data_IF_059693661087
#
_entry.id   IF_059693661087
#
_cell.length_a   1.000
_cell.length_b   1.000
_cell.length_c   1.000
_cell.angle_alpha   90.00
_cell.angle_beta   90.00
_cell.angle_gamma   90.00
#
_symmetry.space_group_name_H-M   'P 1'
#
loop_
_entity.id
_entity.type
_entity.pdbx_description
1 polymer ?
#
# COMPACT_ATOMS: atom_id res chain seq x y z
N UNK A 1 21.06 -24.91 -34.78
CA UNK A 1 20.72 -24.22 -32.91
C UNK A 1 19.49 -23.19 -33.88
N UNK A 2 18.67 -23.30 -33.21
CA UNK A 2 17.17 -22.61 -33.47
C UNK A 2 17.79 -21.15 -32.81
N UNK A 3 17.34 -20.09 -33.08
CA UNK A 3 17.72 -18.77 -32.91
C UNK A 3 16.15 -19.03 -31.40
N UNK A 4 17.12 -18.86 -29.93
CA UNK A 4 16.75 -18.99 -29.05
C UNK A 4 16.28 -17.59 -28.70
N UNK A 5 15.11 -16.54 -29.43
CA UNK A 5 14.39 -15.95 -29.38
C UNK A 5 13.92 -15.13 -27.49
N UNK A 6 14.39 -14.44 -27.14
CA UNK A 6 14.18 -13.76 -25.50
C UNK A 6 12.43 -13.57 -25.96
N UNK A 7 11.74 -13.88 -25.16
CA UNK A 7 10.57 -13.38 -24.78
C UNK A 7 10.33 -12.21 -24.23
N UNK A 8 10.01 -11.20 -24.69
CA UNK A 8 10.53 -9.62 -24.25
C UNK A 8 8.73 -8.94 -24.80
N UNK A 9 8.20 -7.98 -23.79
CA UNK A 9 7.35 -7.20 -24.03
C UNK A 9 7.49 -5.63 -23.44
N UNK A 10 7.46 -4.83 -24.51
CA UNK A 10 7.95 -3.25 -24.42
C UNK A 10 6.28 -2.81 -24.37
N UNK A 11 6.28 -1.77 -22.99
CA UNK A 11 5.08 -0.50 -22.59
C UNK A 11 4.82 0.08 -23.90
N UNK A 12 3.99 0.14 -24.23
CA UNK A 12 3.23 0.88 -25.46
C UNK A 12 2.72 2.25 -24.91
N UNK A 13 2.08 2.44 -23.38
CA UNK A 13 1.55 3.63 -23.19
C UNK A 13 2.25 4.04 -22.05
N UNK A 14 2.34 5.39 -22.17
CA UNK A 14 3.25 6.38 -21.41
C UNK A 14 2.50 6.90 -20.07
N UNK A 15 1.25 6.52 -19.77
CA UNK A 15 0.70 7.20 -19.09
C UNK A 15 1.56 7.40 -17.16
N UNK A 16 1.69 7.98 -16.58
CA UNK A 16 1.86 7.65 -15.31
C UNK A 16 1.08 6.81 -14.50
N UNK A 17 1.74 6.20 -13.43
CA UNK A 17 1.79 4.80 -12.71
C UNK A 17 1.78 5.77 -11.53
N UNK A 18 0.40 5.49 -10.68
CA UNK A 18 1.35 5.96 -8.83
C UNK A 18 0.80 3.88 -7.98
N UNK A 19 1.42 3.96 -7.27
CA UNK A 19 1.86 2.97 -6.29
C UNK A 19 1.66 3.43 -4.60
N UNK A 20 0.57 3.30 -4.23
CA UNK A 20 0.81 3.65 -2.76
C UNK A 20 1.03 2.02 -1.81
N UNK A 21 2.19 1.98 -1.30
CA UNK A 21 2.90 0.58 -0.57
C UNK A 21 2.56 0.73 0.55
N UNK A 22 2.34 -0.57 1.29
CA UNK A 22 2.63 -0.60 3.01
C UNK A 22 1.66 -1.60 3.52
N UNK A 23 2.49 -1.97 4.56
CA UNK A 23 1.52 -3.06 5.34
C UNK A 23 -0.09 -3.31 5.47
N UNK A 24 -0.73 -3.83 5.82
CA UNK A 24 -2.21 -4.06 6.22
C UNK A 24 -2.12 -2.97 7.77
N UNK A 25 -3.41 -2.61 7.78
CA UNK A 25 -3.51 -1.49 8.73
C UNK A 25 -2.67 -0.38 8.92
N UNK A 26 -1.74 -0.47 7.92
CA UNK A 26 -0.98 1.09 7.84
C UNK A 26 -1.87 2.16 7.27
N UNK A 27 -2.81 2.33 7.11
CA UNK A 27 -3.56 3.84 6.53
C UNK A 27 -3.41 3.56 5.23
N UNK A 28 -3.11 2.75 4.46
CA UNK A 28 -3.18 3.06 2.68
C UNK A 28 -4.59 3.38 2.73
N UNK A 29 -5.79 2.91 2.73
CA UNK A 29 -6.82 3.02 1.94
C UNK A 29 -7.58 4.58 2.56
N UNK A 30 -6.83 5.16 3.63
CA UNK A 30 -7.28 7.01 3.75
C UNK A 30 -6.50 7.35 2.93
N UNK A 31 -4.99 6.86 2.50
CA UNK A 31 -4.48 7.87 1.37
C UNK A 31 -4.47 7.86 -0.18
N UNK A 32 -4.97 6.39 -0.62
CA UNK A 32 -5.53 6.16 -1.62
C UNK A 32 -6.56 7.17 -1.96
N UNK A 33 -7.37 7.21 -0.80
CA UNK A 33 -8.62 7.93 -1.32
C UNK A 33 -8.50 9.26 -1.87
N UNK A 34 -7.57 9.90 -0.87
CA UNK A 34 -6.81 11.53 -1.04
C UNK A 34 -6.23 11.17 -2.50
N UNK A 35 -5.51 10.63 -2.88
CA UNK A 35 -4.44 10.88 -4.30
C UNK A 35 -5.39 10.34 -5.04
N UNK A 36 -6.39 9.35 -5.65
CA UNK A 36 -7.29 9.33 -5.88
C UNK A 36 -8.51 10.32 -6.44
N UNK A 37 -8.57 11.23 -5.51
CA UNK A 37 -9.36 12.90 -5.29
C UNK A 37 -8.14 13.66 -6.41
N UNK A 38 -7.10 13.15 -6.52
CA UNK A 38 -6.19 14.52 -7.96
C UNK A 38 -6.90 14.41 -8.85
N UNK A 39 -6.81 15.14 -9.78
CA UNK A 39 -7.24 15.54 -10.94
C UNK A 39 -6.89 14.39 -11.52
N UNK A 40 -7.23 13.78 -12.85
CA UNK A 40 -6.50 12.78 -14.02
C UNK A 40 -5.88 11.46 -13.10
N UNK A 41 -6.16 11.59 -12.05
CA UNK A 41 -6.13 10.16 -10.89
C UNK A 41 -6.66 8.74 -10.96
N UNK A 42 -7.28 7.86 -11.16
CA UNK A 42 -7.90 6.79 -11.34
C UNK A 42 -8.44 6.49 -10.29
N UNK A 43 -9.29 6.26 -9.72
CA UNK A 43 -9.73 5.20 -8.35
C UNK A 43 -8.53 4.62 -8.59
N UNK A 44 -8.35 3.80 -7.30
CA UNK A 44 -7.30 2.99 -7.17
C UNK A 44 -7.28 1.45 -7.11
N UNK A 45 -6.61 1.06 -7.66
CA UNK A 45 -7.34 -0.71 -7.37
C UNK A 45 -5.95 -1.63 -6.81
N UNK A 46 -6.12 -2.70 -6.57
CA UNK A 46 -5.28 -3.73 -6.08
C UNK A 46 -5.70 -4.98 -6.74
N UNK A 47 -4.25 -5.28 -7.36
CA UNK A 47 -3.83 -6.14 -8.24
C UNK A 47 -2.74 -7.11 -7.81
N UNK A 48 -3.08 -8.44 -7.36
CA UNK A 48 -2.17 -9.43 -6.77
C UNK A 48 -0.60 -9.47 -7.86
N UNK A 49 -1.18 -9.85 -9.09
CA UNK A 49 -0.32 -10.08 -9.81
C UNK A 49 1.45 -9.47 -10.31
N UNK A 50 0.74 -8.08 -9.70
CA UNK A 50 2.33 -7.36 -9.57
C UNK A 50 2.96 -7.63 -8.50
N UNK A 51 2.01 -7.85 -7.18
CA UNK A 51 3.07 -8.11 -6.07
C UNK A 51 3.63 -9.70 -6.17
N UNK A 52 3.42 -10.57 -6.46
CA UNK A 52 3.47 -11.94 -7.34
C UNK A 52 4.35 -12.00 -7.91
N UNK A 53 4.90 -11.08 -9.33
CA UNK A 53 5.78 -10.83 -10.04
C UNK A 53 7.20 -10.09 -9.42
N UNK A 54 6.36 -9.43 -9.09
CA UNK A 54 7.77 -8.75 -8.03
C UNK A 54 8.40 -9.66 -6.87
N UNK A 55 7.67 -10.02 -6.45
CA UNK A 55 8.16 -11.67 -5.32
C UNK A 55 8.73 -12.68 -5.80
N UNK A 56 7.99 -12.80 -7.10
CA UNK A 56 9.05 -13.91 -8.44
C UNK A 56 10.52 -13.96 -8.42
N UNK A 57 10.60 -12.27 -9.31
CA UNK A 57 11.79 -11.71 -9.28
C UNK A 57 12.97 -11.68 -7.98
N UNK A 58 12.18 -11.30 -6.88
CA UNK A 58 13.37 -10.97 -5.59
C UNK A 58 13.76 -12.86 -5.51
N UNK A 59 12.66 -13.59 -5.47
CA UNK A 59 13.47 -14.67 -4.81
C UNK A 59 14.14 -15.83 -6.23
N UNK A 60 14.60 -15.19 -7.33
CA UNK A 60 15.37 -15.34 -8.44
C UNK A 60 14.72 -16.95 -9.04
N UNK A 61 12.97 -17.12 -9.02
CA UNK A 61 12.39 -17.77 -9.45
C UNK A 61 12.19 -17.22 -11.22
N UNK A 62 12.13 -16.11 -11.51
CA UNK A 62 12.66 -15.31 -13.18
C UNK A 62 13.24 -14.48 -13.13
N UNK A 63 13.81 -14.37 -13.89
CA UNK A 63 14.75 -12.97 -14.18
C UNK A 63 14.43 -11.73 -14.78
N UNK A 64 15.25 -10.30 -14.51
CA UNK A 64 14.37 -9.10 -14.63
C UNK A 64 13.92 -8.94 -15.86
N UNK A 65 14.15 -9.45 -16.92
CA UNK A 65 13.80 -9.14 -18.55
C UNK A 65 11.86 -9.68 -17.85
N UNK A 66 12.07 -10.69 -17.81
CA UNK A 66 10.87 -11.72 -17.96
C UNK A 66 10.08 -10.94 -16.82
N UNK A 67 10.00 -10.24 -15.46
CA UNK A 67 9.96 -9.92 -14.38
C UNK A 67 9.03 -8.07 -15.41
N UNK A 68 10.00 -7.26 -15.98
CA UNK A 68 9.46 -6.10 -16.71
C UNK A 68 8.64 -6.34 -17.76
N UNK A 69 8.67 -7.71 -18.59
CA UNK A 69 7.93 -7.77 -19.64
C UNK A 69 6.25 -8.57 -19.28
N UNK A 70 6.27 -9.09 -18.17
CA UNK A 70 5.26 -9.53 -17.25
C UNK A 70 4.49 -8.44 -16.99
N UNK A 71 5.31 -7.61 -16.50
CA UNK A 71 4.53 -6.22 -15.53
C UNK A 71 4.21 -5.25 -16.68
N UNK A 72 4.73 -4.72 -18.14
CA UNK A 72 4.54 -4.19 -18.73
C UNK A 72 3.25 -4.54 -19.57
N UNK A 73 3.14 -5.99 -20.01
CA UNK A 73 1.74 -6.48 -20.41
C UNK A 73 0.43 -6.03 -18.67
N UNK A 74 0.85 -6.51 -17.55
CA UNK A 74 -0.19 -6.09 -16.82
C UNK A 74 -0.29 -4.90 -16.75
N UNK A 75 0.75 -3.61 -16.84
CA UNK A 75 0.32 -1.86 -16.58
C UNK A 75 -0.64 -1.61 -17.99
N UNK A 76 -0.39 -2.21 -19.26
CA UNK A 76 -0.69 -1.64 -20.63
C UNK A 76 -2.57 -2.39 -20.28
N UNK A 77 -2.42 -3.49 -20.12
CA UNK A 77 -3.62 -4.51 -19.92
C UNK A 77 -4.78 -3.66 -18.72
N UNK A 78 -4.20 -3.49 -17.85
CA UNK A 78 -4.98 -2.44 -16.72
C UNK A 78 -5.24 -0.64 -17.07
N UNK A 79 -4.86 0.00 -18.06
CA UNK A 79 -4.78 1.21 -18.64
C UNK A 79 -6.15 1.15 -19.60
N UNK A 80 -5.58 -0.17 -20.44
CA UNK A 80 -7.12 -0.46 -21.17
C UNK A 80 -8.15 -0.90 -20.49
N UNK A 81 -7.90 -1.60 -19.61
CA UNK A 81 -9.58 -1.63 -18.76
C UNK A 81 -9.77 -0.54 -17.93
N UNK A 82 -8.75 0.33 -17.34
CA UNK A 82 -9.38 1.31 -16.61
C UNK A 82 -10.41 2.72 -17.55
N UNK A 83 -9.67 2.80 -18.46
CA UNK A 83 -10.28 3.43 -19.70
C UNK A 83 -11.82 3.12 -19.96
N UNK A 84 -12.07 1.53 -19.93
CA UNK A 84 -12.93 1.14 -20.13
C UNK A 84 -14.13 0.37 -18.99
N UNK A 85 -13.54 0.89 -17.93
CA UNK A 85 -13.72 0.55 -16.61
C UNK A 85 -14.51 -0.71 -16.33
N UNK A 86 -13.47 -1.56 -16.87
CA UNK A 86 -13.97 -2.79 -16.59
C UNK A 86 -13.11 -3.44 -15.49
N UNK A 87 -13.88 -4.61 -14.70
CA UNK A 87 -12.89 -4.90 -13.59
C UNK A 87 -13.07 -3.97 -12.58
N UNK A 88 -13.55 -2.78 -12.35
CA UNK A 88 -13.88 -1.96 -11.17
C UNK A 88 -15.48 -2.22 -10.32
N UNK A 89 -14.86 -2.04 -8.97
CA UNK A 89 -15.83 -2.78 -8.25
C UNK A 89 -17.27 -2.12 -7.78
N UNK A 90 -18.18 -2.42 -8.05
CA UNK A 90 -19.32 -1.62 -8.25
C UNK A 90 -19.82 -2.20 -7.17
N UNK A 91 -19.58 -2.78 -5.89
CA UNK A 91 -20.60 -3.56 -4.55
C UNK A 91 -20.11 -2.24 -4.05
N UNK A 92 -21.24 -1.55 -3.47
CA UNK A 92 -21.59 -0.15 -2.22
C UNK A 92 -20.85 -0.27 -0.93
N UNK A 93 -20.83 -1.49 -0.44
CA UNK A 93 -20.24 -1.06 0.87
C UNK A 93 -18.90 -1.40 0.85
N UNK A 94 -18.18 -1.86 -0.62
CA UNK A 94 -16.81 -2.23 -0.23
C UNK A 94 -16.08 -0.33 -0.13
N UNK A 95 -14.95 -0.54 0.60
CA UNK A 95 -14.30 0.67 0.50
C UNK A 95 -13.33 1.16 -0.78
N UNK A 96 -13.50 0.52 -1.57
CA UNK A 96 -12.99 0.39 -3.18
C UNK A 96 -13.60 0.77 -4.34
N UNK A 97 -14.85 0.70 -3.83
CA UNK A 97 -16.14 0.63 -4.45
C UNK A 97 -16.28 2.01 -5.44
N UNK A 98 -16.48 2.28 -6.40
CA UNK A 98 -16.82 3.40 -7.72
C UNK A 98 -17.72 4.12 -6.98
N UNK A 99 -18.77 3.35 -5.76
CA UNK A 99 -19.86 4.56 -5.41
C UNK A 99 -19.13 5.31 -4.22
N UNK A 100 -18.54 4.88 -3.61
CA UNK A 100 -17.44 5.41 -2.56
C UNK A 100 -15.88 6.40 -2.89
N UNK A 101 -15.79 6.83 -4.53
CA UNK A 101 -14.99 7.55 -5.24
C UNK A 101 -15.59 8.96 -5.15
N UNK A 102 -14.81 9.85 -5.10
CA UNK A 102 -15.31 11.49 -5.10
C UNK A 102 -15.48 11.92 -6.57
N UNK A 103 -15.13 10.99 -7.65
CA UNK A 103 -15.65 11.68 -8.64
C UNK A 103 -16.12 10.29 -9.52
N UNK A 104 -17.42 9.82 -8.50
CA UNK A 104 -18.06 8.58 -8.92
C UNK A 104 -19.30 8.95 -10.18
N UNK A 105 -19.50 9.87 -10.53
CA UNK A 105 -20.54 10.70 -11.85
C UNK A 105 -19.58 10.11 -12.89
N UNK A 106 -18.41 10.72 -12.77
CA UNK A 106 -17.23 10.97 -14.19
C UNK A 106 -17.29 8.86 -14.26
N UNK A 107 -17.28 8.46 -13.40
CA UNK A 107 -17.17 6.75 -13.71
C UNK A 107 -18.66 6.30 -14.19
N UNK A 108 -19.55 6.82 -13.33
CA UNK A 108 -21.14 5.84 -14.27
C UNK A 108 -21.22 6.86 -15.54
N UNK A 109 -21.02 7.66 -16.08
CA UNK A 109 -20.90 8.24 -17.21
C UNK A 109 -19.92 7.43 -18.35
N UNK A 110 -18.98 7.11 -18.03
CA UNK A 110 -17.95 6.50 -19.03
C UNK A 110 -18.64 5.14 -18.63
N UNK A 111 -19.11 4.12 -18.06
CA UNK A 111 -19.58 2.94 -18.08
C UNK A 111 -20.93 2.91 -18.80
N UNK A 112 -21.47 4.00 -18.71
CA UNK A 112 -22.58 3.82 -20.03
C UNK A 112 -22.61 4.81 -21.45
N UNK A 113 -21.07 4.53 -21.47
CA UNK A 113 -21.22 4.73 -23.14
C UNK A 113 -20.27 3.77 -23.76
N UNK A 114 -20.60 3.24 -24.91
CA UNK A 114 -20.51 2.09 -25.73
C UNK A 114 -19.32 2.17 -26.43
N UNK A 115 -19.02 3.69 -26.85
CA UNK A 115 -17.79 3.80 -27.65
C UNK A 115 -16.00 3.33 -26.85
N UNK A 116 -16.08 2.13 -27.04
CA UNK A 116 -14.88 1.70 -26.22
C UNK A 116 -13.36 2.79 -26.96
N UNK A 117 -13.42 2.92 -28.28
CA UNK A 117 -12.22 3.65 -28.84
C UNK A 117 -11.91 5.33 -28.43
N UNK A 118 -13.13 5.78 -28.02
CA UNK A 118 -13.70 7.52 -27.84
C UNK A 118 -13.04 7.14 -26.81
N UNK A 119 -13.15 6.18 -25.87
CA UNK A 119 -13.06 5.69 -23.92
C UNK A 119 -11.69 6.15 -23.94
N UNK A 120 -11.02 4.82 -24.71
CA UNK A 120 -9.32 4.90 -24.50
C UNK A 120 -8.58 5.80 -25.09
N UNK A 121 -8.46 6.43 -26.81
CA UNK A 121 -7.89 8.00 -26.61
C UNK A 121 -8.68 8.67 -25.98
N UNK A 122 -9.76 8.89 -25.37
CA UNK A 122 -9.54 10.12 -23.99
C UNK A 122 -8.45 10.20 -22.84
N UNK A 123 -8.91 8.48 -22.42
CA UNK A 123 -8.23 8.23 -21.15
C UNK A 123 -6.67 8.42 -21.50
N UNK A 124 -5.74 8.44 -22.69
CA UNK A 124 -4.75 8.55 -23.29
C UNK A 124 -4.10 10.09 -23.92
N UNK A 125 -4.86 10.87 -24.28
CA UNK A 125 -4.80 12.18 -24.59
C UNK A 125 -5.38 13.12 -23.04
N UNK A 126 -5.79 12.59 -22.39
CA UNK A 126 -5.82 13.37 -21.01
C UNK A 126 -4.72 13.04 -20.26
N UNK A 127 -4.21 11.64 -20.20
CA UNK A 127 -2.35 11.45 -19.34
C UNK A 127 -3.16 11.18 -18.23
N UNK A 128 -4.23 10.58 -18.03
CA UNK A 128 -4.94 9.53 -17.14
C UNK A 128 -3.83 8.86 -15.95
N UNK A 129 -3.99 8.90 -15.08
CA UNK A 129 -3.28 8.26 -14.14
C UNK A 129 -3.26 6.85 -13.35
N UNK A 130 -3.09 5.80 -13.75
CA UNK A 130 -3.04 4.54 -13.34
C UNK A 130 -2.86 4.60 -11.58
N UNK A 131 -3.63 3.98 -10.37
CA UNK A 131 -3.55 3.98 -9.20
C UNK A 131 -3.82 2.59 -8.94
N UNK A 132 -2.36 2.21 -8.06
CA UNK A 132 -2.47 1.13 -7.52
C UNK A 132 -1.99 1.55 -5.89
N UNK A 133 -2.84 0.17 -5.05
CA UNK A 133 -2.62 -0.06 -3.91
C UNK A 133 -2.23 -1.69 -3.85
N UNK A 134 -0.78 -1.67 -3.02
CA UNK A 134 -0.24 -2.78 -2.75
C UNK A 134 0.46 -3.17 -1.44
N UNK A 135 0.94 -4.41 -1.61
CA UNK A 135 1.31 -4.66 0.08
C UNK A 135 2.45 -5.30 0.10
N UNK A 136 3.66 -4.33 0.92
CA UNK A 136 5.03 -4.42 1.63
C UNK A 136 5.45 -4.64 -0.14
N UNK A 137 5.93 -4.38 -1.16
CA UNK A 137 6.63 -4.14 -1.84
C UNK A 137 7.44 -3.25 -2.59
N UNK A 138 7.64 -2.60 -1.48
CA UNK A 138 8.95 -1.59 -1.58
C UNK A 138 10.18 -2.35 -1.58
N UNK A 139 10.77 -3.17 -0.85
CA UNK A 139 11.80 -3.77 -1.02
C UNK A 139 12.25 -4.80 -2.05
N UNK A 140 10.93 -5.01 -3.30
CA UNK A 140 11.27 -5.47 -4.57
C UNK A 140 10.20 -5.09 -5.31
N UNK A 141 10.93 -3.25 -5.38
CA UNK A 141 10.70 -2.08 -6.44
C UNK A 141 11.07 -1.86 -7.50
N UNK A 142 12.60 -3.05 -7.51
CA UNK A 142 13.09 -2.93 -8.89
C UNK A 142 12.68 -3.54 -10.03
N UNK A 143 12.06 -4.50 -10.81
CA UNK A 143 11.44 -4.93 -11.90
C UNK A 143 9.82 -3.84 -12.54
N UNK A 144 9.61 -2.86 -11.13
CA UNK A 144 8.24 -1.91 -11.10
C UNK A 144 9.31 -1.20 -12.06
N UNK A 145 9.99 -0.31 -11.21
CA UNK A 145 11.21 0.81 -11.38
C UNK A 145 11.60 1.02 -12.64
N UNK A 146 12.18 -0.34 -12.77
CA UNK A 146 12.27 -0.98 -14.39
C UNK A 146 11.89 -0.70 -15.80
N UNK A 147 10.32 -1.25 -14.96
CA UNK A 147 8.99 -0.98 -16.26
C UNK A 147 8.80 0.77 -16.43
N UNK A 148 9.05 1.07 -15.30
CA UNK A 148 8.30 2.20 -15.27
C UNK A 148 8.91 3.26 -15.89
N UNK A 149 10.37 3.45 -15.20
CA UNK A 149 11.23 4.75 -15.47
C UNK A 149 10.38 5.90 -14.72
N UNK A 150 10.55 6.88 -15.30
CA UNK A 150 10.30 7.98 -15.03
C UNK A 150 8.67 8.56 -15.23
N UNK A 151 8.02 7.24 -15.35
CA UNK A 151 6.31 7.13 -15.46
C UNK A 151 6.03 6.80 -13.74
N UNK A 152 6.70 6.02 -12.87
CA UNK A 152 7.03 5.82 -11.40
C UNK A 152 6.58 6.77 -10.36
N UNK A 153 5.36 6.86 -9.96
CA UNK A 153 5.03 7.86 -8.71
C UNK A 153 5.26 6.54 -7.81
N UNK A 154 5.83 6.07 -6.69
CA UNK A 154 5.85 5.15 -5.50
C UNK A 154 5.60 5.76 -4.27
N UNK A 155 4.48 6.18 -3.39
CA UNK A 155 4.34 6.19 -1.91
C UNK A 155 4.72 5.15 -0.71
N UNK A 156 5.49 4.92 -0.40
CA UNK A 156 5.38 4.10 1.31
C UNK A 156 5.13 4.37 2.35
N UNK A 157 3.63 4.29 2.32
CA UNK A 157 3.16 4.22 3.47
C UNK A 157 3.17 3.36 4.84
N UNK A 158 3.97 4.33 5.55
CA UNK A 158 4.26 3.53 6.98
C UNK A 158 3.45 4.06 8.12
N UNK A 159 3.60 3.10 9.29
CA UNK A 159 2.75 3.14 10.87
C UNK A 159 3.62 3.00 11.70
N UNK A 160 3.43 3.87 12.70
CA UNK A 160 4.10 3.44 14.24
C UNK A 160 4.25 1.82 14.36
N UNK A 161 5.42 1.30 14.64
CA UNK A 161 4.98 -0.19 14.92
C UNK A 161 4.37 -0.36 16.36
N UNK A 162 3.94 0.26 17.21
CA UNK A 162 3.13 0.35 18.17
C UNK A 162 2.05 0.41 17.80
N UNK A 163 1.55 0.23 17.07
CA UNK A 163 -0.27 0.31 16.56
C UNK A 163 -0.85 -0.83 16.98
N UNK A 164 -1.62 -0.87 17.88
CA UNK A 164 -2.38 -2.32 17.79
C UNK A 164 -3.21 -2.58 17.28
N UNK A 165 -4.01 -1.82 16.47
CA UNK A 165 -4.82 -1.98 15.09
C UNK A 165 -4.11 -2.51 14.02
N UNK A 166 -2.47 -1.99 13.50
CA UNK A 166 -1.97 -2.98 12.85
C UNK A 166 -1.12 -3.94 13.06
N UNK A 167 -0.90 -4.08 14.62
CA UNK A 167 -0.65 -5.53 15.01
C UNK A 167 -1.39 -6.99 14.94
N UNK A 168 -2.76 -6.23 15.51
CA UNK A 168 -4.24 -7.14 15.11
C UNK A 168 -4.20 -7.88 13.93
N UNK A 169 -4.43 -7.26 12.77
CA UNK A 169 -4.55 -6.92 11.82
C UNK A 169 -3.83 -7.91 11.21
N UNK A 170 -2.27 -7.60 11.37
CA UNK A 170 -1.14 -8.89 10.42
C UNK A 170 -1.11 -9.78 11.51
N UNK A 171 -1.54 -10.04 12.73
CA UNK A 171 -1.52 -11.17 13.71
C UNK A 171 -2.61 -12.04 13.01
N UNK A 172 -3.63 -11.77 12.83
CA UNK A 172 -4.81 -12.20 12.37
C UNK A 172 -4.83 -13.07 10.69
N UNK A 173 -3.95 -12.05 9.88
CA UNK A 173 -3.31 -12.57 8.20
C UNK A 173 -2.40 -13.74 8.77
N UNK A 174 -1.78 -13.95 9.43
CA UNK A 174 -0.49 -14.67 9.71
C UNK A 174 -0.96 -15.91 10.30
N UNK A 175 -2.35 -16.11 10.84
CA UNK A 175 -3.49 -17.18 10.78
C UNK A 175 -3.72 -17.69 9.15
N UNK A 176 -3.68 -17.04 8.31
CA UNK A 176 -4.42 -17.40 6.77
C UNK A 176 -3.68 -17.43 5.92
N UNK A 177 -2.00 -17.35 5.53
CA UNK A 177 -1.12 -17.54 4.26
C UNK A 177 -1.29 -18.41 4.00
N UNK A 178 -1.41 -18.59 2.77
CA UNK A 178 -1.98 -19.62 1.98
C UNK A 178 -2.92 -20.12 1.59
N UNK A 179 -3.97 -19.99 2.64
CA UNK A 179 -5.39 -20.61 3.01
C UNK A 179 -6.75 -19.46 3.03
N UNK A 180 -6.46 -18.21 2.32
CA UNK A 180 -7.23 -17.57 2.36
C UNK A 180 -7.73 -16.92 0.95
N UNK A 181 -8.70 -17.33 -0.14
CA UNK A 181 -9.00 -16.75 -1.11
C UNK A 181 -8.66 -15.05 -1.33
N UNK A 182 -8.77 -14.30 -0.51
CA UNK A 182 -8.93 -12.92 -0.69
C UNK A 182 -7.00 -12.42 -0.66
N UNK A 183 -6.22 -13.36 -0.31
CA UNK A 183 -4.83 -13.22 0.18
C UNK A 183 -3.92 -13.68 -1.87
N UNK A 184 -3.35 -12.49 -1.98
CA UNK A 184 -2.98 -13.70 -3.07
C UNK A 184 -1.59 -13.21 -3.15
N UNK A 185 -0.96 -13.10 -1.46
CA UNK A 185 0.85 -13.15 -1.05
C UNK A 185 0.86 -14.77 -1.74
N UNK A 186 2.16 -14.68 -1.89
CA UNK A 186 2.73 -16.25 -2.18
C UNK A 186 3.75 -16.54 -1.01
N UNK A 187 3.74 -17.80 -0.42
CA UNK A 187 4.15 -18.38 0.59
C UNK A 187 5.08 -19.43 0.11
N UNK A 188 6.34 -19.76 1.53
CA UNK A 188 7.04 -21.36 1.42
C UNK A 188 6.44 -22.04 1.67
N UNK A 189 6.01 -23.15 1.87
CA UNK A 189 5.38 -23.79 2.14
C UNK A 189 6.58 -25.07 3.19
N UNK A 190 6.83 -25.01 4.40
CA UNK A 190 7.89 -25.20 5.05
C UNK A 190 6.78 -26.41 5.92
N UNK A 191 7.15 -27.48 5.65
CA UNK A 191 6.70 -28.52 6.40
C UNK A 191 4.99 -28.48 6.84
N UNK A 192 4.69 -28.28 5.93
CA UNK A 192 2.89 -27.72 6.07
C UNK A 192 2.91 -26.63 6.41
N UNK A 193 3.50 -25.40 6.91
CA UNK A 193 3.53 -24.01 7.79
C UNK A 193 3.81 -23.43 6.13
N UNK A 194 2.67 -22.23 5.63
CA UNK A 194 2.43 -21.38 4.98
C UNK A 194 3.52 -20.03 5.69
N UNK A 195 4.73 -19.73 4.87
CA UNK A 195 5.66 -18.69 5.73
C UNK A 195 5.90 -17.73 4.53
N UNK A 196 5.07 -16.52 5.01
CA UNK A 196 5.76 -15.37 3.77
C UNK A 196 6.87 -15.49 2.97
N UNK A 197 7.04 -15.28 1.64
CA UNK A 197 7.68 -15.45 0.69
C UNK A 197 9.50 -14.43 1.37
N UNK A 198 8.90 -13.19 2.02
CA UNK A 198 9.92 -12.70 2.77
C UNK A 198 10.68 -12.47 4.03
N UNK A 199 9.69 -13.90 4.25
CA UNK A 199 10.47 -14.54 6.01
C UNK A 199 11.80 -15.35 5.33
N UNK A 200 12.11 -15.67 4.81
CA UNK A 200 13.23 -16.63 4.48
C UNK A 200 14.75 -16.94 5.39
N UNK A 201 14.44 -15.87 5.46
CA UNK A 201 15.76 -16.07 6.80
C UNK A 201 15.78 -16.24 8.62
N UNK A 202 14.18 -15.62 7.94
CA UNK A 202 13.71 -16.30 9.38
C UNK A 202 13.03 -16.82 9.79
N UNK A 203 12.63 -18.23 8.60
CA UNK A 203 12.11 -19.09 9.00
C UNK A 203 11.49 -20.00 10.56
N UNK A 204 13.04 -20.13 11.15
CA UNK A 204 12.67 -21.14 12.45
C UNK A 204 12.36 -20.11 13.44
N UNK A 205 12.89 -18.50 13.64
CA UNK A 205 11.94 -17.74 14.43
C UNK A 205 10.53 -17.53 13.75
N UNK A 206 10.23 -17.13 12.56
CA UNK A 206 8.85 -16.87 12.69
C UNK A 206 8.15 -18.49 13.01
N UNK A 207 8.33 -19.74 12.71
CA UNK A 207 7.72 -21.44 13.04
C UNK A 207 7.46 -21.10 14.29
N UNK A 208 8.44 -20.71 15.25
CA UNK A 208 8.27 -20.43 16.20
C UNK A 208 7.31 -19.62 17.38
N UNK A 209 7.22 -18.99 16.72
CA UNK A 209 6.52 -17.79 16.98
C UNK A 209 5.08 -17.48 17.11
N UNK A 210 4.38 -16.91 17.98
CA UNK A 210 2.88 -16.90 18.00
C UNK A 210 2.59 -15.59 17.49
N UNK A 211 0.95 -15.67 17.15
CA UNK A 211 0.47 -14.56 16.21
C UNK A 211 0.80 -13.31 16.26
N UNK A 212 1.38 -13.05 17.34
CA UNK A 212 1.52 -11.09 17.49
C UNK A 212 3.14 -11.16 17.31
N UNK A 213 3.91 -12.53 17.64
CA UNK A 213 5.39 -12.63 17.43
C UNK A 213 6.27 -12.49 15.84
N UNK A 214 4.77 -13.19 15.02
CA UNK A 214 4.91 -13.08 13.66
C UNK A 214 4.86 -12.11 13.05
N UNK A 215 3.48 -11.03 13.72
CA UNK A 215 3.32 -9.97 13.21
C UNK A 215 4.68 -9.30 13.40
N UNK A 216 5.04 -9.13 14.26
CA UNK A 216 6.28 -8.22 14.74
C UNK A 216 7.40 -8.74 13.63
N UNK A 217 7.88 -9.90 13.80
CA UNK A 217 9.04 -10.57 12.86
C UNK A 217 8.60 -9.68 11.32
N UNK A 218 7.44 -9.89 10.53
CA UNK A 218 7.25 -9.36 9.43
C UNK A 218 7.43 -7.87 9.42
N UNK A 219 6.90 -6.92 10.29
CA UNK A 219 7.45 -5.96 10.30
C UNK A 219 8.50 -5.02 9.96
N UNK A 220 8.99 -6.30 11.52
CA UNK A 220 10.95 -5.95 11.24
C UNK A 220 11.55 -5.69 10.42
N UNK A 221 11.04 -6.95 9.18
CA UNK A 221 12.12 -7.70 7.78
C UNK A 221 11.45 -6.45 6.98
N UNK A 222 9.88 -6.03 7.06
CA UNK A 222 9.63 -5.04 5.71
C UNK A 222 10.51 -4.15 6.02
N UNK A 223 10.53 -3.42 7.64
CA UNK A 223 10.90 -1.77 7.57
C UNK A 223 12.09 -1.78 7.17
N UNK A 224 13.38 -3.21 7.29
CA UNK A 224 14.24 -2.81 7.38
C UNK A 224 14.84 -2.78 5.77
N UNK A 225 14.49 -3.86 5.30
CA UNK A 225 14.13 -4.27 3.52
C UNK A 225 13.91 -3.00 2.70
N UNK A 226 12.61 -2.15 3.25
CA UNK A 226 11.77 -1.08 2.72
C UNK A 226 12.86 0.11 2.75
N UNK A 227 13.47 0.00 4.21
CA UNK A 227 14.85 1.47 4.11
C UNK A 227 15.64 1.23 3.62
N UNK A 228 16.07 0.38 3.34
CA UNK A 228 17.55 -0.20 1.92
C UNK A 228 17.33 0.66 0.47
N UNK A 229 15.55 0.16 0.42
CA UNK A 229 15.38 0.56 -0.97
C UNK A 229 15.25 2.13 -0.78
N UNK A 230 14.33 2.73 0.17
CA UNK A 230 14.59 3.99 0.60
C UNK A 230 16.27 4.90 0.19
N UNK A 231 17.10 4.10 0.86
CA UNK A 231 17.95 5.12 0.68
C UNK A 231 18.79 4.65 -0.73
N UNK A 232 18.08 3.97 -1.25
CA UNK A 232 18.83 3.77 -2.77
C UNK A 232 18.03 4.93 -3.36
N UNK A 233 18.28 5.96 -3.30
CA UNK A 233 18.25 6.93 -4.07
C UNK A 233 17.54 6.96 -5.54
N UNK A 234 18.04 5.84 -6.41
CA UNK A 234 17.50 5.70 -7.26
C UNK A 234 15.78 5.28 -7.74
N UNK A 235 15.24 5.26 -6.69
CA UNK A 235 13.86 5.08 -6.56
C UNK A 235 12.75 5.85 -6.30
N UNK A 236 13.65 7.41 -5.60
CA UNK A 236 12.94 8.51 -5.49
C UNK A 236 11.45 8.27 -5.07
N UNK A 237 11.41 7.40 -3.88
CA UNK A 237 10.15 6.63 -2.56
C UNK A 237 9.96 8.12 -2.08
N UNK A 238 8.17 8.21 -2.38
CA UNK A 238 7.61 9.40 -1.36
C UNK A 238 7.57 8.78 0.07
N UNK A 239 8.05 8.92 1.21
CA UNK A 239 7.50 7.79 2.71
C UNK A 239 6.83 8.91 3.19
N UNK A 240 5.28 8.37 3.59
CA UNK A 240 4.70 8.55 4.19
C UNK A 240 4.27 8.17 5.41
N UNK A 241 4.53 9.01 6.54
CA UNK A 241 4.05 8.09 8.09
C UNK A 241 2.76 8.54 8.30
N UNK A 242 2.08 7.59 8.55
CA UNK A 242 0.52 7.76 9.20
C UNK A 242 0.18 8.67 10.03
N UNK A 243 1.06 8.91 11.52
CA UNK A 243 1.10 10.00 12.36
C UNK A 243 0.88 11.20 11.57
N UNK A 244 1.87 10.77 10.79
CA UNK A 244 1.78 12.99 9.92
C UNK A 244 0.94 13.17 8.86
N UNK A 245 0.64 11.82 8.26
CA UNK A 245 -0.56 12.09 7.28
C UNK A 245 -1.46 12.28 7.87
N UNK A 246 -2.26 11.78 8.89
CA UNK A 246 -3.39 12.42 9.44
C UNK A 246 -3.92 13.74 10.59
N UNK A 247 -2.48 13.93 10.43
CA UNK A 247 -2.48 15.43 11.07
C UNK A 247 -2.15 16.54 9.93
N UNK A 248 -1.16 16.62 8.84
CA UNK A 248 -1.06 17.45 7.70
C UNK A 248 -0.86 16.51 6.17
N UNK A 249 -2.23 16.40 5.85
CA UNK A 249 -2.67 15.49 5.17
C UNK A 249 -2.24 15.98 3.61
N UNK A 250 -2.41 17.18 3.83
CA UNK A 250 -1.89 18.55 2.65
C UNK A 250 -0.31 18.25 2.22
N UNK A 251 0.49 18.46 3.41
CA UNK A 251 2.31 18.38 2.83
C UNK A 251 2.21 17.22 2.01
N UNK A 252 1.80 15.46 2.31
CA UNK A 252 1.70 14.55 1.52
C UNK A 252 0.72 14.73 0.02
N UNK A 253 0.06 15.00 -0.09
CA UNK A 253 -0.85 15.45 -1.31
C UNK A 253 -0.46 16.40 -2.11
N UNK A 254 0.31 17.40 -1.74
CA UNK A 254 1.10 18.33 -2.32
C UNK A 254 1.92 17.47 -3.10
N UNK A 255 2.64 17.41 -2.79
CA UNK A 255 4.07 16.38 -2.76
C UNK A 255 4.02 15.18 -4.05
N UNK A 256 2.34 14.40 -3.65
CA UNK A 256 1.99 13.63 -4.82
C UNK A 256 1.68 14.45 -5.93
N UNK A 257 1.10 15.41 -6.04
CA UNK A 257 0.64 16.48 -7.33
C UNK A 257 1.25 17.17 -7.78
N UNK A 258 2.29 17.86 -7.21
CA UNK A 258 3.37 18.19 -7.60
C UNK A 258 4.38 17.29 -8.59
N UNK A 259 4.54 15.85 -8.59
CA UNK A 259 5.03 14.64 -9.43
C UNK A 259 4.13 14.53 -10.66
N UNK A 260 3.12 15.16 -10.54
CA UNK A 260 2.00 15.16 -11.43
C UNK A 260 1.91 15.81 -12.27
N UNK A 261 2.07 17.21 -11.87
CA UNK A 261 2.00 18.36 -12.64
C UNK A 261 0.31 18.73 -12.33
N UNK A 262 -0.65 18.65 -11.21
CA UNK A 262 -1.94 19.18 -11.53
C UNK A 262 -1.87 19.54 -9.57
N UNK A 263 -2.66 20.70 -9.97
CA UNK A 263 -2.94 21.49 -8.60
C UNK A 263 -4.12 20.60 -7.82
N UNK A 264 -3.96 21.24 -6.59
CA UNK A 264 -5.27 20.51 -5.68
C UNK A 264 -6.46 21.16 -5.90
N UNK A 265 -7.67 20.47 -5.95
CA UNK A 265 -8.87 20.93 -6.83
C UNK A 265 -9.89 20.26 -5.03
N UNK A 266 -11.15 20.75 -5.50
CA UNK A 266 -11.97 21.08 -4.40
C UNK A 266 -12.33 19.53 -3.86
N UNK A 267 -11.64 18.51 -4.82
CA UNK A 267 -11.82 17.00 -4.67
C UNK A 267 -11.41 16.91 -3.62
N UNK A 268 -10.13 17.33 -3.81
CA UNK A 268 -8.87 16.84 -2.52
C UNK A 268 -9.91 17.30 -1.39
N UNK A 269 -10.14 18.82 -1.10
CA UNK A 269 -10.41 19.39 0.08
C UNK A 269 -11.86 18.58 0.38
N UNK A 270 -13.02 18.63 -0.32
CA UNK A 270 -14.24 17.44 -0.02
C UNK A 270 -13.51 15.74 0.33
N UNK A 271 -12.37 15.50 0.08
CA UNK A 271 -11.94 13.97 0.56
C UNK A 271 -11.57 14.22 1.52
N UNK A 272 -10.52 15.20 1.79
CA UNK A 272 -9.85 15.36 3.43
C UNK A 272 -10.96 15.81 4.81
N UNK A 273 -11.97 16.21 4.15
CA UNK A 273 -13.41 16.50 5.22
C UNK A 273 -13.88 15.00 5.52
N UNK A 274 -14.30 14.46 4.46
CA UNK A 274 -14.67 12.54 4.49
C UNK A 274 -13.95 12.31 5.43
N UNK A 275 -12.95 11.98 5.21
CA UNK A 275 -11.63 10.82 5.47
C UNK A 275 -11.36 11.83 7.29
N UNK A 276 -11.88 12.72 7.56
CA UNK A 276 -11.71 13.66 9.14
C UNK A 276 -10.42 13.75 9.16
N UNK A 277 -9.88 14.38 7.98
CA UNK A 277 -8.34 14.96 8.47
C UNK A 277 -8.38 16.66 7.71
N UNK A 278 -7.05 17.25 8.76
CA UNK A 278 -6.32 16.94 9.43
C UNK A 278 -7.17 16.44 10.87
N UNK A 279 -6.86 15.67 11.64
CA UNK A 279 -6.97 15.00 12.94
C UNK A 279 -6.88 15.83 14.23
N UNK A 280 -7.26 15.85 14.88
CA UNK A 280 -6.85 16.51 16.62
C UNK A 280 -6.47 14.81 17.15
N UNK A 281 -6.33 13.55 16.84
CA UNK A 281 -5.85 13.00 17.25
C UNK A 281 -5.92 11.38 16.56
N UNK A 282 -4.49 10.56 16.45
CA UNK A 282 -4.46 9.26 15.60
C UNK A 282 -5.40 8.85 15.30
N UNK A 283 -7.13 8.78 16.41
CA UNK A 283 -7.64 7.57 16.47
C UNK A 283 -9.01 8.34 16.22
N UNK A 284 -8.95 9.61 15.55
CA UNK A 284 -10.43 9.90 15.48
C UNK A 284 -10.60 9.75 14.23
N UNK A 285 -10.58 8.57 13.56
CA UNK A 285 -11.30 8.18 12.43
C UNK A 285 -13.05 7.92 12.10
N UNK A 286 -13.04 8.17 11.22
CA UNK A 286 -14.18 7.95 10.39
C UNK A 286 -14.78 6.37 10.96
N UNK A 287 -16.01 6.52 11.54
CA UNK A 287 -16.46 4.78 11.76
C UNK A 287 -16.93 4.00 11.03
N UNK A 288 -16.10 2.99 11.22
CA UNK A 288 -15.82 1.40 9.90
C UNK A 288 -16.03 -0.06 10.87
N UNK A 289 -16.93 -0.59 11.05
CA UNK A 289 -17.18 -2.23 10.59
C UNK A 289 -15.61 -2.72 10.78
N UNK A 290 -15.28 -2.55 10.01
CA UNK A 290 -13.46 -3.11 9.39
C UNK A 290 -12.57 -2.44 10.75
N UNK A 291 -13.02 -1.21 10.41
CA UNK A 291 -11.31 -0.68 11.85
C UNK A 291 -12.08 -1.35 13.35
N UNK A 292 -13.21 -1.64 13.48
CA UNK A 292 -13.72 -2.35 14.68
C UNK A 292 -13.16 -3.86 15.14
N UNK A 293 -13.66 -4.29 13.89
CA UNK A 293 -13.60 -5.75 14.17
C UNK A 293 -11.76 -6.23 13.72
N UNK A 294 -11.01 -5.40 13.73
CA UNK A 294 -9.58 -5.20 14.15
C UNK A 294 -8.68 -4.50 15.47
N UNK A 295 -9.98 -4.32 16.27
CA UNK A 295 -9.57 -3.94 17.46
C UNK A 295 -9.89 -2.16 17.37
N UNK A 296 -10.01 -1.20 16.52
CA UNK A 296 -10.13 -0.13 16.81
C UNK A 296 -11.76 0.40 17.32
N UNK A 297 -10.95 0.99 18.43
CA UNK A 297 -12.12 1.96 19.19
C UNK A 297 -12.15 3.32 19.19
N UNK A 298 -13.13 4.22 19.55
CA UNK A 298 -13.27 5.82 19.04
C UNK A 298 -12.71 6.20 20.66
N UNK A 299 -11.66 6.57 20.74
CA UNK A 299 -11.23 6.91 21.63
C UNK A 299 -12.51 8.38 22.88
N UNK A 300 -12.28 8.25 24.14
CA UNK A 300 -13.09 8.90 24.39
C UNK A 300 -12.57 10.23 25.02
N UNK A 301 -11.09 10.67 24.95
CA UNK A 301 -11.02 11.67 25.45
C UNK A 301 -9.48 11.83 23.99
N UNK A 302 -9.69 13.23 23.65
CA UNK A 302 -8.24 13.26 22.54
C UNK A 302 -7.12 13.45 24.04
N UNK A 303 -6.16 12.35 23.07
CA UNK A 303 -5.00 12.09 23.60
C UNK A 303 -3.59 12.69 22.81
N UNK A 304 -2.24 12.48 23.16
CA UNK A 304 -1.42 12.81 22.26
C UNK A 304 -1.20 11.58 21.59
N UNK A 305 -0.46 11.97 20.64
CA UNK A 305 0.22 11.21 19.73
C UNK A 305 1.01 10.01 20.45
N UNK A 306 2.32 11.00 21.02
CA UNK A 306 2.81 10.50 22.01
C UNK A 306 2.60 9.52 23.43
N UNK A 307 1.53 10.02 24.06
CA UNK A 307 0.73 9.04 25.13
C UNK A 307 0.07 8.05 24.30
N UNK A 308 -0.51 8.07 23.14
CA UNK A 308 -1.24 7.08 22.35
C UNK A 308 -0.15 5.67 21.84
N UNK A 309 1.05 6.32 21.75
CA UNK A 309 2.17 5.10 20.96
C UNK A 309 2.67 4.44 22.42
N UNK A 310 2.41 5.46 23.55
CA UNK A 310 3.21 4.61 25.18
C UNK A 310 1.72 3.48 25.64
N UNK A 311 0.53 3.80 25.11
CA UNK A 311 -0.28 3.49 25.85
C UNK A 311 -1.14 2.09 25.18
N UNK A 312 -0.28 2.29 23.49
CA UNK A 312 -0.30 0.77 22.99
C UNK A 312 0.97 0.33 22.82
N UNK A 313 2.01 0.67 23.47
CA UNK A 313 3.49 -0.24 23.93
C UNK A 313 3.17 -0.87 24.81
N UNK A 314 2.39 -0.49 26.16
CA UNK A 314 1.58 -1.37 27.42
C UNK A 314 0.95 -2.39 27.27
N UNK A 315 -0.01 -1.84 26.39
CA UNK A 315 -1.07 -2.97 25.96
C UNK A 315 -0.16 -3.95 25.35
N UNK A 316 0.42 -3.69 24.11
CA UNK A 316 1.82 -4.98 23.91
C UNK A 316 2.18 -6.37 24.59
N UNK A 317 2.69 -5.33 26.06
CA UNK A 317 3.36 -6.00 27.15
C UNK A 317 2.77 -7.66 27.44
N UNK A 318 1.08 -7.15 27.71
CA UNK A 318 0.65 -8.73 27.39
C UNK A 318 0.22 -9.63 26.57
N UNK A 319 1.24 -9.09 24.83
CA UNK A 319 0.72 -10.06 23.72
C UNK A 319 2.00 -10.63 23.53
N UNK A 320 3.13 -9.72 23.97
CA UNK A 320 4.72 -10.08 23.78
C UNK A 320 5.64 -10.41 24.47
N UNK A 321 6.63 -11.80 24.45
CA UNK A 321 7.52 -11.77 25.57
C UNK A 321 8.34 -10.78 25.21
N UNK A 322 9.38 -11.01 26.67
CA UNK A 322 10.44 -9.39 26.75
C UNK A 322 11.53 -9.27 26.05
N UNK A 323 11.75 -10.31 25.64
CA UNK A 323 12.74 -10.27 23.95
C UNK A 323 12.04 -9.72 22.72
N UNK A 324 10.57 -9.98 22.35
CA UNK A 324 9.84 -9.56 21.42
C UNK A 324 9.52 -7.47 21.47
N UNK A 325 9.33 -7.48 22.97
CA UNK A 325 8.86 -6.45 23.23
C UNK A 325 10.10 -5.13 22.86
N UNK A 326 11.33 -5.62 23.07
CA UNK A 326 13.08 -4.88 23.10
C UNK A 326 12.94 -4.80 21.72
N UNK A 327 12.58 -5.69 20.91
CA UNK A 327 12.39 -4.98 19.59
C UNK A 327 11.13 -3.94 18.57
N UNK A 328 10.41 -4.21 19.09
CA UNK A 328 9.27 -3.59 19.39
C UNK A 328 9.81 -2.34 19.67
N UNK A 329 10.16 -1.79 20.78
CA UNK A 329 10.46 -0.51 21.59
C UNK A 329 11.76 0.19 20.75
N UNK A 330 12.43 -0.84 20.32
CA UNK A 330 13.79 -0.41 19.35
C UNK A 330 13.06 0.16 17.90
N UNK A 331 12.07 0.00 17.43
CA UNK A 331 11.64 -0.18 15.98
C UNK A 331 11.16 1.23 16.31
N UNK A 332 10.19 0.99 17.38
CA UNK A 332 9.29 2.85 17.79
C UNK A 332 10.41 3.32 17.93
N UNK A 333 11.15 3.86 18.39
CA UNK A 333 12.07 4.67 19.00
C UNK A 333 12.95 4.73 17.57
N UNK A 334 13.17 4.14 16.81
CA UNK A 334 13.70 4.31 14.90
C UNK A 334 12.86 5.14 14.32
N UNK A 335 11.31 4.77 14.25
CA UNK A 335 10.53 5.58 13.63
C UNK A 335 9.62 7.04 14.24
N UNK A 336 9.80 7.32 16.01
CA UNK A 336 9.33 8.46 15.92
C UNK A 336 10.65 9.35 16.01
N UNK A 337 12.29 9.26 16.22
CA UNK A 337 13.23 9.55 15.69
C UNK A 337 13.27 10.09 14.42
N UNK A 338 12.88 9.29 13.25
CA UNK A 338 12.94 9.68 11.57
C UNK A 338 11.70 10.74 11.53
N UNK A 339 10.53 10.19 11.87
CA UNK A 339 9.21 10.81 11.44
C UNK A 339 8.48 11.84 12.25
N UNK A 340 8.92 11.71 13.41
CA UNK A 340 8.10 12.01 14.47
C UNK A 340 8.46 13.93 15.16
N UNK A 341 8.29 14.94 15.65
CA UNK A 341 8.84 16.09 15.59
C UNK A 341 8.90 15.83 18.09
N UNK A 342 8.87 14.39 17.75
CA UNK A 342 8.76 14.70 19.64
C UNK A 342 9.90 13.18 20.29
N UNK A 343 10.02 13.38 21.35
CA UNK A 343 11.05 11.82 21.96
C UNK A 343 9.57 11.11 23.16
N UNK A 344 9.83 10.07 22.92
CA UNK A 344 9.13 8.84 24.09
C UNK A 344 9.52 9.16 25.19
#
# INVERSE_FOLDING_TARGET
MSPQGQLTRKSYLENKIIFVDGFVGGGKTLFCQLVSSLDKVEMWVHRPLVEQVSGLYAHKNIDLNTAVSLLNCCFDNEIYCQALLRDQNFRHFDHSSVFKFPKKSEYLKRVLNSNDLELFEKFINEKRVLHFMSHGITSHIEPIHKALGNRLIFCRLMRCPSSMYMLNHLARWSKRWGNESRNGMMCNDINGEMVPHFILERIDEYANANEYERAIIMLEEWIEEGNKAVENKKYQIIEVPFEMLVFNPKKYIQEVSSRLDVELSDNVLREMRRQKVPRKSLDDAPKSSIFQAYGWRQPEKHISAKDQIKDELNEMRGYLKSNMMKRVERLVENYVSRYLDFKL
#
